data_IF_606170281790
#
_entry.id   IF_606170281790
#
_cell.length_a   1.000
_cell.length_b   1.000
_cell.length_c   1.000
_cell.angle_alpha   90.00
_cell.angle_beta   90.00
_cell.angle_gamma   90.00
#
_symmetry.space_group_name_H-M   'P 1'
#
loop_
_entity.id
_entity.type
_entity.pdbx_description
1 polymer ?
#
# COMPACT_ATOMS: atom_id res chain seq x y z
N UNK A 1 48.02 11.37 4.55
CA UNK A 1 47.43 11.90 6.36
C UNK A 1 45.82 11.60 5.98
N UNK A 2 45.38 10.13 6.59
CA UNK A 2 43.95 10.18 6.99
C UNK A 2 43.64 10.77 8.84
N UNK A 3 42.28 11.06 8.63
CA UNK A 3 41.85 11.72 9.75
C UNK A 3 40.47 10.59 9.93
N UNK A 4 40.75 9.60 10.72
CA UNK A 4 39.73 9.11 11.16
C UNK A 4 38.22 10.45 11.72
N UNK A 5 37.25 10.14 12.11
CA UNK A 5 36.60 8.83 13.27
C UNK A 5 34.78 9.80 12.68
N UNK A 6 33.56 8.98 12.76
CA UNK A 6 33.61 7.87 13.79
C UNK A 6 32.19 7.86 13.09
N UNK A 7 31.65 6.27 13.44
CA UNK A 7 30.31 5.83 13.55
C UNK A 7 29.37 5.93 14.57
N UNK A 8 27.87 6.20 13.99
CA UNK A 8 26.84 5.97 15.09
C UNK A 8 26.15 5.12 15.31
N UNK A 9 25.92 4.56 16.27
CA UNK A 9 24.92 3.55 16.45
C UNK A 9 24.18 3.67 17.81
N UNK A 10 23.28 2.42 17.93
CA UNK A 10 21.95 3.13 17.89
C UNK A 10 21.43 2.87 19.63
N UNK A 11 20.17 3.53 19.39
CA UNK A 11 19.51 4.12 21.30
C UNK A 11 18.45 2.76 21.11
N UNK A 12 18.59 2.33 22.46
CA UNK A 12 18.32 1.03 22.94
C UNK A 12 17.31 1.60 24.24
N UNK A 13 16.38 1.04 24.42
CA UNK A 13 14.97 1.50 26.03
C UNK A 13 15.50 1.04 27.10
N UNK A 14 15.11 2.14 28.54
CA UNK A 14 15.46 1.65 29.76
C UNK A 14 13.81 1.06 29.96
N UNK A 15 14.80 -0.05 30.33
CA UNK A 15 13.51 -0.30 31.48
C UNK A 15 13.66 0.03 32.70
N UNK A 16 12.28 0.00 33.60
CA UNK A 16 12.27 -0.07 35.32
C UNK A 16 11.83 -0.83 35.69
N UNK A 17 12.68 -1.06 36.78
CA UNK A 17 12.09 -2.39 37.74
C UNK A 17 12.28 -1.83 39.04
N UNK A 18 11.19 -1.54 40.17
CA UNK A 18 11.24 -1.60 41.25
C UNK A 18 11.74 -1.34 42.70
N UNK A 19 10.82 -1.31 43.19
CA UNK A 19 10.94 -1.57 45.23
C UNK A 19 10.98 0.04 45.95
N UNK A 20 10.45 -0.08 47.16
CA UNK A 20 9.71 -0.48 48.02
C UNK A 20 9.85 0.72 49.05
N UNK A 21 8.46 0.40 49.73
CA UNK A 21 7.97 0.70 51.25
C UNK A 21 9.33 1.53 52.10
N UNK A 22 8.56 2.18 53.18
CA UNK A 22 8.33 2.41 54.67
C UNK A 22 9.12 3.26 55.22
N UNK A 23 8.30 4.29 55.83
CA UNK A 23 8.31 4.69 57.20
C UNK A 23 9.32 5.79 57.81
N UNK A 24 9.05 7.15 58.32
CA UNK A 24 8.94 7.93 59.66
C UNK A 24 8.01 8.57 59.92
N UNK A 25 7.97 8.56 61.27
CA UNK A 25 7.02 9.10 62.12
C UNK A 25 7.67 10.54 62.59
N UNK A 26 7.09 11.71 62.86
CA UNK A 26 7.50 12.64 63.70
C UNK A 26 5.92 13.03 64.33
N UNK A 27 5.97 13.44 65.45
CA UNK A 27 4.68 13.93 66.04
C UNK A 27 5.63 15.33 66.88
N UNK A 28 4.80 16.34 66.82
CA UNK A 28 5.05 17.35 67.72
C UNK A 28 3.49 18.08 68.33
N UNK A 29 3.30 18.21 69.83
CA UNK A 29 2.25 18.24 70.30
C UNK A 29 2.06 19.48 70.89
N UNK A 30 1.34 20.12 72.12
CA UNK A 30 0.10 20.96 71.84
C UNK A 30 0.20 22.70 72.45
N UNK A 31 -0.42 23.52 72.22
CA UNK A 31 -0.62 24.14 73.09
C UNK A 31 -2.27 24.87 72.77
N UNK A 32 -3.25 25.04 73.99
CA UNK A 32 -4.90 24.93 74.04
C UNK A 32 -4.91 26.59 74.16
N UNK A 33 -5.98 27.04 73.11
CA UNK A 33 -6.82 27.75 73.83
C UNK A 33 -8.49 27.28 73.15
N UNK A 34 -9.45 26.72 74.28
CA UNK A 34 -10.62 27.18 74.81
C UNK A 34 -11.71 27.18 73.45
N UNK A 35 -12.77 25.40 73.25
CA UNK A 35 -13.82 25.52 73.66
C UNK A 35 -15.19 26.33 73.05
N UNK A 36 -16.00 25.72 72.37
CA UNK A 36 -17.56 25.51 72.87
C UNK A 36 -17.97 24.42 71.97
N UNK A 37 -18.35 23.07 72.33
CA UNK A 37 -18.82 21.98 71.53
C UNK A 37 -20.53 22.10 72.52
N UNK A 38 -21.42 22.35 71.04
CA UNK A 38 -22.79 22.49 71.38
C UNK A 38 -23.31 20.63 71.31
N UNK A 39 -23.74 20.01 72.20
CA UNK A 39 -24.20 18.97 72.07
C UNK A 39 -25.92 18.50 71.60
N UNK A 40 -26.23 17.95 70.70
CA UNK A 40 -27.36 17.51 70.15
C UNK A 40 -27.32 16.27 70.58
N UNK A 41 -28.60 16.24 71.49
CA UNK A 41 -28.93 14.60 72.10
C UNK A 41 -29.30 13.94 70.96
N UNK A 42 -29.76 12.71 70.37
CA UNK A 42 -30.83 12.29 69.61
C UNK A 42 -31.44 11.36 70.78
N UNK A 43 -32.58 11.88 70.95
CA UNK A 43 -33.86 11.49 71.29
C UNK A 43 -35.00 12.41 71.38
N UNK A 44 -35.70 12.19 69.88
CA UNK A 44 -36.87 12.73 70.03
C UNK A 44 -37.61 12.41 68.41
N UNK A 45 -37.32 11.43 68.01
CA UNK A 45 -37.81 11.41 66.16
C UNK A 45 -39.63 10.59 66.92
N UNK A 46 -40.60 11.11 66.37
CA UNK A 46 -42.11 10.41 66.27
C UNK A 46 -42.09 9.93 64.34
N UNK A 47 -42.81 8.73 64.33
CA UNK A 47 -42.91 7.80 63.25
C UNK A 47 -43.98 8.69 62.69
N UNK A 48 -44.46 8.56 61.34
CA UNK A 48 -45.08 9.30 60.17
C UNK A 48 -46.23 8.67 60.43
N UNK A 49 -47.34 8.96 59.94
CA UNK A 49 -48.38 8.32 59.14
C UNK A 49 -49.74 9.78 59.16
N UNK A 50 -49.95 9.48 57.52
CA UNK A 50 -51.44 10.74 57.38
C UNK A 50 -51.50 11.63 57.42
N UNK A 51 -52.08 12.63 56.38
CA UNK A 51 -52.66 12.57 55.49
C UNK A 51 -52.67 13.80 54.65
N UNK A 52 -52.26 14.80 53.13
CA UNK A 52 -53.79 14.50 52.38
C UNK A 52 -53.22 14.93 51.05
N UNK A 53 -53.99 14.40 49.82
CA UNK A 53 -53.68 14.43 48.34
C UNK A 53 -54.58 16.25 48.10
N UNK A 54 -53.43 16.43 46.95
CA UNK A 54 -54.10 17.39 46.16
C UNK A 54 -52.86 17.20 44.73
N UNK A 55 -53.38 16.74 43.86
CA UNK A 55 -53.97 17.43 42.08
C UNK A 55 -52.37 17.13 41.64
N UNK A 56 -52.07 16.44 40.69
CA UNK A 56 -51.31 16.90 39.47
C UNK A 56 -51.48 17.93 38.74
N UNK A 57 -50.28 19.18 38.33
CA UNK A 57 -50.25 19.86 37.09
C UNK A 57 -48.80 20.36 36.78
N UNK A 58 -48.25 19.15 36.60
CA UNK A 58 -47.12 19.62 36.38
C UNK A 58 -46.68 20.31 35.10
N UNK A 59 -45.77 21.36 34.67
CA UNK A 59 -45.88 22.36 33.78
C UNK A 59 -44.15 22.32 34.04
N UNK A 60 -43.76 21.75 34.64
CA UNK A 60 -42.18 21.37 34.59
C UNK A 60 -41.45 20.54 33.68
N UNK A 61 -42.32 19.60 32.43
CA UNK A 61 -42.23 18.90 31.80
C UNK A 61 -42.36 20.18 30.31
N UNK A 62 -42.99 21.25 30.00
CA UNK A 62 -43.60 21.65 29.29
C UNK A 62 -41.97 23.25 29.16
N UNK A 63 -41.59 23.46 30.75
CA UNK A 63 -40.69 24.33 30.44
C UNK A 63 -39.43 23.85 30.11
N UNK A 64 -38.96 22.37 30.57
CA UNK A 64 -37.80 21.86 29.82
C UNK A 64 -38.04 21.52 28.17
N UNK A 65 -39.19 21.29 27.65
CA UNK A 65 -39.46 21.51 26.06
C UNK A 65 -38.92 22.55 25.64
N UNK A 66 -39.94 24.20 26.38
CA UNK A 66 -39.90 25.47 25.67
C UNK A 66 -38.30 25.63 25.78
N UNK A 67 -37.29 25.19 26.80
CA UNK A 67 -35.98 25.57 26.82
C UNK A 67 -34.97 24.80 26.34
N UNK A 68 -35.01 23.65 26.00
CA UNK A 68 -34.65 23.06 24.73
C UNK A 68 -34.97 23.29 23.12
N UNK A 69 -35.81 23.89 23.19
CA UNK A 69 -36.38 24.32 21.83
C UNK A 69 -35.41 25.58 21.26
N UNK A 70 -35.79 26.50 22.61
CA UNK A 70 -34.94 27.56 22.40
C UNK A 70 -33.71 27.48 22.16
N UNK A 71 -32.86 26.51 23.12
CA UNK A 71 -31.15 26.13 22.99
C UNK A 71 -31.39 25.66 21.39
N UNK A 72 -31.85 25.04 20.77
CA UNK A 72 -31.99 24.40 19.16
C UNK A 72 -31.98 25.44 18.50
N UNK A 73 -33.03 26.15 18.51
CA UNK A 73 -33.16 27.21 17.71
C UNK A 73 -31.97 28.60 17.80
N UNK A 74 -31.28 29.00 18.77
CA UNK A 74 -30.55 29.60 19.17
C UNK A 74 -28.76 29.20 18.36
N UNK A 75 -28.73 27.70 18.79
CA UNK A 75 -27.48 27.29 18.03
C UNK A 75 -27.71 27.24 16.81
N UNK A 76 -28.47 27.11 16.10
CA UNK A 76 -28.97 26.79 14.52
C UNK A 76 -28.57 28.52 14.52
N UNK A 77 -29.22 29.88 14.71
CA UNK A 77 -28.92 31.26 14.45
C UNK A 77 -27.54 31.39 14.79
N UNK A 78 -26.59 30.34 15.21
CA UNK A 78 -25.15 30.82 15.45
C UNK A 78 -24.66 30.06 13.97
N UNK A 79 -24.61 28.63 13.84
CA UNK A 79 -24.10 28.09 13.31
C UNK A 79 -24.09 28.24 11.40
N UNK A 80 -25.37 28.50 11.49
CA UNK A 80 -26.01 29.00 9.86
C UNK A 80 -24.97 29.82 9.08
N UNK A 81 -24.44 31.20 10.11
CA UNK A 81 -23.56 32.04 9.57
C UNK A 81 -22.55 31.86 9.07
N UNK A 82 -21.83 30.61 10.07
CA UNK A 82 -20.17 30.04 9.60
C UNK A 82 -19.92 29.14 8.92
N UNK A 83 -21.61 28.45 8.63
CA UNK A 83 -21.20 27.75 7.21
C UNK A 83 -21.40 28.37 6.05
N UNK A 84 -22.03 29.59 6.17
CA UNK A 84 -22.39 30.40 4.96
C UNK A 84 -21.06 30.65 4.62
N UNK A 85 -20.27 31.22 5.31
CA UNK A 85 -18.98 31.65 5.38
C UNK A 85 -17.76 31.26 5.02
N UNK A 86 -17.84 29.43 5.68
CA UNK A 86 -16.76 28.20 5.01
C UNK A 86 -17.46 28.12 3.48
N UNK A 87 -18.51 28.44 3.01
CA UNK A 87 -18.55 28.22 1.77
C UNK A 87 -18.06 29.25 0.33
N UNK A 88 -18.37 30.46 1.16
CA UNK A 88 -18.09 31.91 0.30
C UNK A 88 -16.12 31.64 -0.04
N UNK A 89 -15.79 31.41 0.99
CA UNK A 89 -14.16 31.39 1.03
C UNK A 89 -13.44 30.61 0.09
N UNK A 90 -14.13 29.66 -0.75
CA UNK A 90 -13.40 29.15 -2.19
C UNK A 90 -12.50 29.64 -2.56
N UNK A 91 -12.19 31.05 -2.29
CA UNK A 91 -10.79 31.34 -3.07
C UNK A 91 -9.61 30.28 -3.61
N UNK A 92 -9.44 29.54 -1.94
CA UNK A 92 -8.31 28.58 -1.75
C UNK A 92 -8.28 27.65 -2.94
N UNK A 93 -9.23 26.82 -2.75
CA UNK A 93 -9.61 25.42 -3.81
C UNK A 93 -9.43 25.98 -5.12
N UNK A 94 -10.19 27.21 -5.79
CA UNK A 94 -10.19 27.18 -7.02
C UNK A 94 -8.46 28.01 -7.06
N UNK A 95 -8.03 28.46 -6.31
CA UNK A 95 -6.76 28.97 -6.93
C UNK A 95 -5.30 27.79 -7.03
N UNK A 96 -5.81 26.56 -6.17
CA UNK A 96 -5.03 25.49 -5.81
C UNK A 96 -5.50 24.74 -7.05
N UNK A 97 -6.64 24.08 -7.91
CA UNK A 97 -7.30 23.71 -9.33
C UNK A 97 -6.44 24.38 -10.54
N UNK A 98 -6.35 25.61 -10.19
CA UNK A 98 -5.82 26.32 -11.43
C UNK A 98 -4.12 26.50 -11.26
N UNK A 99 -3.74 26.37 -10.10
CA UNK A 99 -1.74 26.02 -10.34
C UNK A 99 -2.29 24.38 -10.37
N UNK A 100 -2.37 23.17 -10.23
CA UNK A 100 -2.84 21.89 -10.58
C UNK A 100 -3.06 21.90 -12.06
N UNK A 101 -3.54 22.47 -12.55
CA UNK A 101 -4.29 22.51 -14.02
C UNK A 101 -2.80 23.32 -14.78
N UNK A 102 -2.11 23.86 -14.01
CA UNK A 102 -1.07 24.45 -15.09
C UNK A 102 -0.02 23.88 -15.06
N UNK A 103 0.48 22.95 -13.96
CA UNK A 103 1.51 22.60 -14.00
C UNK A 103 1.56 20.71 -14.35
N UNK A 104 0.39 20.46 -14.73
CA UNK A 104 0.02 19.22 -15.27
C UNK A 104 0.34 19.60 -16.76
N UNK A 105 -0.18 20.94 -17.89
CA UNK A 105 0.07 20.85 -18.77
C UNK A 105 1.62 21.29 -19.19
N UNK A 106 2.27 21.71 -18.16
CA UNK A 106 4.15 21.82 -18.47
C UNK A 106 4.58 20.50 -18.16
N UNK A 107 4.36 19.73 -17.42
CA UNK A 107 4.87 18.24 -17.13
C UNK A 107 4.38 17.72 -18.39
N UNK A 108 3.36 17.63 -18.90
CA UNK A 108 2.71 16.83 -20.44
C UNK A 108 3.65 17.31 -21.90
N UNK A 109 3.84 18.63 -21.52
CA UNK A 109 4.83 19.24 -22.82
C UNK A 109 6.58 18.87 -22.68
N UNK A 110 7.05 18.36 -21.65
CA UNK A 110 8.21 18.63 -21.13
C UNK A 110 8.40 16.77 -21.79
N UNK A 111 7.41 15.68 -21.86
CA UNK A 111 7.40 14.30 -21.79
C UNK A 111 7.17 14.44 -23.05
N UNK A 112 6.62 15.08 -23.85
CA UNK A 112 6.31 15.08 -25.62
C UNK A 112 7.54 15.26 -25.82
N UNK A 113 8.32 16.49 -25.61
CA UNK A 113 9.61 16.85 -26.32
C UNK A 113 10.64 15.97 -25.94
N UNK A 114 10.90 15.36 -25.03
CA UNK A 114 11.78 14.41 -24.77
C UNK A 114 11.51 13.02 -25.15
N UNK A 115 10.24 12.47 -25.61
CA UNK A 115 10.19 11.35 -26.02
C UNK A 115 9.87 11.96 -27.78
N UNK A 116 9.77 12.88 -28.65
CA UNK A 116 10.21 13.08 -29.52
C UNK A 116 11.66 13.18 -29.83
N UNK A 117 12.61 13.84 -29.15
CA UNK A 117 13.88 13.93 -29.16
C UNK A 117 14.33 12.44 -28.73
N UNK A 118 14.34 11.57 -28.47
CA UNK A 118 14.12 10.46 -28.01
C UNK A 118 13.72 9.53 -29.49
N UNK A 119 13.24 9.38 -30.22
CA UNK A 119 12.55 9.33 -31.48
C UNK A 119 13.58 9.68 -33.03
N UNK A 120 13.77 10.53 -32.61
CA UNK A 120 14.57 10.90 -33.44
C UNK A 120 16.00 10.75 -33.46
N UNK A 121 16.46 10.40 -31.94
CA UNK A 121 17.61 9.78 -31.90
C UNK A 121 18.03 8.18 -32.55
N UNK A 122 16.82 7.46 -32.34
CA UNK A 122 16.15 6.38 -32.66
C UNK A 122 16.42 5.81 -34.63
N UNK A 123 15.63 7.22 -35.14
CA UNK A 123 15.99 6.95 -36.03
C UNK A 123 17.12 7.40 -36.61
N UNK A 124 18.02 8.54 -36.14
CA UNK A 124 19.42 8.38 -36.65
C UNK A 124 20.53 7.15 -37.01
N UNK A 125 20.15 6.33 -35.57
CA UNK A 125 20.79 5.42 -34.96
C UNK A 125 20.58 4.40 -36.07
N UNK A 126 18.95 3.98 -36.44
CA UNK A 126 18.85 2.71 -37.42
C UNK A 126 19.32 3.07 -38.99
N UNK A 127 19.77 4.90 -39.50
CA UNK A 127 19.85 5.43 -40.56
C UNK A 127 21.48 4.74 -40.51
N UNK A 128 22.24 4.81 -39.28
CA UNK A 128 23.74 4.40 -39.41
C UNK A 128 23.63 2.93 -39.30
N UNK A 129 22.91 2.32 -38.94
CA UNK A 129 22.78 0.69 -39.09
C UNK A 129 22.42 0.24 -40.52
N UNK A 130 21.83 0.46 -41.19
CA UNK A 130 21.93 -0.04 -42.96
C UNK A 130 23.25 0.11 -43.25
N UNK A 131 23.86 -1.06 -43.53
CA UNK A 131 25.18 -1.17 -44.40
C UNK A 131 23.85 -1.56 -45.82
N UNK A 132 24.16 -1.08 -46.79
CA UNK A 132 23.94 -0.98 -48.32
C UNK A 132 23.36 -3.01 -48.55
N UNK A 133 22.34 -3.02 -48.63
CA UNK A 133 22.44 -4.68 -48.59
C UNK A 133 22.16 -4.61 -49.93
N UNK A 134 23.22 -4.85 -51.26
CA UNK A 134 22.99 -5.71 -52.16
C UNK A 134 22.98 -7.30 -51.92
N UNK A 135 21.77 -7.75 -52.08
CA UNK A 135 21.45 -8.89 -53.23
C UNK A 135 22.32 -10.15 -52.31
N UNK A 136 21.55 -11.19 -52.62
CA UNK A 136 21.86 -12.56 -52.19
C UNK A 136 22.04 -13.45 -53.48
N UNK A 137 23.06 -14.02 -53.03
CA UNK A 137 23.47 -14.71 -54.44
C UNK A 137 22.94 -16.47 -53.75
N UNK A 138 22.68 -17.21 -54.71
CA UNK A 138 22.16 -18.54 -54.41
C UNK A 138 22.93 -19.47 -55.26
N UNK A 139 24.32 -19.57 -54.65
CA UNK A 139 24.95 -20.85 -55.38
C UNK A 139 25.88 -21.46 -54.40
N UNK A 140 25.36 -22.36 -53.76
CA UNK A 140 26.98 -23.13 -52.80
C UNK A 140 25.84 -24.74 -52.32
N UNK A 141 24.31 -24.64 -52.82
CA UNK A 141 24.03 -25.68 -52.25
C UNK A 141 24.19 -27.31 -52.83
N UNK A 142 25.46 -27.49 -53.79
CA UNK A 142 26.15 -28.54 -54.93
C UNK A 142 26.88 -28.98 -54.92
N UNK A 143 27.80 -28.64 -53.52
CA UNK A 143 29.60 -28.81 -53.35
C UNK A 143 29.16 -30.49 -51.85
N UNK A 144 28.53 -29.99 -51.30
CA UNK A 144 28.52 -31.34 -49.94
C UNK A 144 27.53 -32.78 -50.27
N UNK A 145 27.42 -32.58 -51.42
CA UNK A 145 26.78 -33.97 -51.82
C UNK A 145 28.22 -35.26 -51.90
N UNK A 146 29.26 -34.66 -52.28
CA UNK A 146 30.04 -35.96 -52.86
C UNK A 146 31.40 -36.88 -51.49
N UNK A 147 31.03 -35.98 -50.17
CA UNK A 147 31.80 -36.78 -49.51
C UNK A 147 31.89 -37.55 -48.07
N UNK A 148 30.33 -38.03 -48.10
CA UNK A 148 30.18 -39.11 -47.31
C UNK A 148 30.34 -40.62 -47.26
N UNK A 149 31.41 -40.90 -46.35
CA UNK A 149 31.64 -42.53 -46.22
C UNK A 149 31.04 -43.32 -45.63
N UNK A 150 30.42 -44.63 -46.42
CA UNK A 150 29.46 -45.81 -46.40
C UNK A 150 30.09 -46.00 -44.70
N UNK A 151 29.15 -45.56 -43.78
CA UNK A 151 29.14 -46.09 -42.23
C UNK A 151 28.22 -47.40 -42.93
N UNK A 152 28.88 -48.50 -42.22
CA UNK A 152 28.23 -50.14 -42.10
C UNK A 152 26.92 -49.85 -41.09
N UNK A 153 25.76 -50.37 -41.17
CA UNK A 153 24.60 -50.43 -40.26
C UNK A 153 25.10 -50.95 -38.56
N UNK A 154 24.81 -50.23 -37.75
CA UNK A 154 25.15 -50.96 -36.91
C UNK A 154 23.38 -51.49 -36.69
N UNK A 155 23.08 -52.94 -35.71
CA UNK A 155 22.19 -53.36 -35.01
C UNK A 155 21.18 -51.85 -34.41
N UNK A 156 19.78 -51.95 -35.21
CA UNK A 156 18.82 -51.01 -34.69
C UNK A 156 18.42 -51.67 -33.26
N UNK A 157 18.84 -51.13 -31.97
CA UNK A 157 17.94 -50.85 -30.96
C UNK A 157 17.28 -50.41 -30.78
N UNK A 158 15.55 -49.77 -30.75
CA UNK A 158 14.42 -49.64 -30.85
C UNK A 158 14.54 -48.63 -29.38
N UNK A 159 15.58 -47.53 -29.82
CA UNK A 159 15.22 -46.31 -28.74
C UNK A 159 14.52 -45.35 -29.70
N UNK A 160 12.91 -45.45 -29.37
CA UNK A 160 12.70 -44.20 -29.66
C UNK A 160 13.24 -43.11 -29.31
N UNK A 161 13.75 -42.12 -30.63
CA UNK A 161 14.55 -40.74 -30.08
C UNK A 161 13.01 -39.88 -29.72
N UNK A 162 13.42 -39.12 -28.53
CA UNK A 162 11.72 -38.19 -28.51
C UNK A 162 12.60 -37.06 -29.44
N UNK A 163 11.90 -36.39 -29.75
CA UNK A 163 11.73 -35.15 -30.98
C UNK A 163 12.51 -33.99 -30.19
N UNK A 164 13.62 -33.83 -30.42
CA UNK A 164 14.62 -32.91 -29.77
C UNK A 164 13.59 -31.35 -29.31
N UNK A 165 12.61 -31.11 -29.80
CA UNK A 165 11.64 -30.57 -29.36
C UNK A 165 11.18 -30.76 -28.10
N UNK A 166 10.79 -31.81 -27.92
CA UNK A 166 10.16 -32.42 -26.19
C UNK A 166 11.56 -32.37 -25.29
N UNK A 167 12.88 -32.63 -25.69
CA UNK A 167 14.04 -32.40 -24.94
C UNK A 167 13.98 -31.23 -24.11
N UNK A 168 13.62 -30.14 -25.67
CA UNK A 168 14.47 -28.64 -25.27
C UNK A 168 12.94 -28.29 -24.24
N UNK A 169 11.70 -28.37 -24.23
CA UNK A 169 10.81 -27.66 -23.52
C UNK A 169 10.81 -28.56 -22.12
N UNK A 170 11.23 -29.71 -22.06
CA UNK A 170 11.79 -30.20 -20.55
C UNK A 170 12.63 -29.64 -19.77
N UNK A 171 13.47 -29.37 -20.62
CA UNK A 171 14.77 -28.55 -20.10
C UNK A 171 14.49 -27.37 -19.37
N UNK A 172 13.37 -26.23 -20.73
CA UNK A 172 13.49 -25.44 -19.80
C UNK A 172 12.46 -25.35 -19.20
N UNK A 173 11.32 -26.23 -18.70
CA UNK A 173 10.52 -26.60 -17.82
C UNK A 173 11.26 -26.67 -16.65
N UNK A 174 12.60 -27.69 -16.48
CA UNK A 174 13.03 -27.58 -15.39
C UNK A 174 13.89 -26.74 -14.66
N UNK A 175 14.35 -25.61 -14.94
CA UNK A 175 15.31 -24.34 -14.66
C UNK A 175 14.57 -23.47 -14.49
N UNK A 176 13.00 -23.56 -14.06
CA UNK A 176 12.11 -22.56 -13.80
C UNK A 176 11.80 -22.26 -12.15
N UNK A 177 12.21 -21.25 -11.82
CA UNK A 177 11.19 -21.03 -10.13
C UNK A 177 10.20 -22.39 -9.98
N UNK A 178 9.98 -22.60 -8.56
CA UNK A 178 9.06 -23.86 -8.24
C UNK A 178 7.57 -22.72 -8.14
N UNK A 179 7.73 -21.47 -8.06
CA UNK A 179 6.47 -20.58 -7.78
C UNK A 179 6.17 -20.09 -9.17
N UNK A 180 6.93 -20.93 -10.74
CA UNK A 180 6.17 -21.09 -12.07
C UNK A 180 5.15 -21.89 -12.40
N UNK A 181 5.23 -22.82 -10.96
CA UNK A 181 4.47 -24.41 -11.34
C UNK A 181 3.07 -24.33 -10.77
N UNK A 182 2.94 -23.52 -9.51
CA UNK A 182 2.15 -23.59 -8.44
C UNK A 182 1.77 -21.91 -7.97
N UNK A 183 0.81 -21.09 -8.53
CA UNK A 183 0.03 -19.98 -8.10
C UNK A 183 -1.37 -19.84 -8.45
N UNK A 184 -1.63 -18.83 -7.27
CA UNK A 184 -3.17 -18.09 -7.62
C UNK A 184 -3.57 -16.95 -8.72
N UNK A 185 -4.20 -17.13 -9.77
CA UNK A 185 -4.30 -16.27 -10.61
C UNK A 185 -5.62 -15.10 -9.87
N UNK A 186 -4.96 -13.53 -10.38
CA UNK A 186 -6.08 -12.27 -10.08
C UNK A 186 -6.15 -11.81 -11.11
N UNK A 187 -7.29 -11.69 -11.62
CA UNK A 187 -7.77 -10.83 -13.04
C UNK A 187 -8.73 -9.78 -12.69
N UNK A 188 -8.36 -8.81 -11.61
CA UNK A 188 -9.32 -7.80 -11.23
C UNK A 188 -8.94 -6.53 -11.99
N UNK A 189 -9.85 -6.11 -12.67
CA UNK A 189 -9.96 -4.93 -13.49
C UNK A 189 -9.61 -3.98 -13.07
N UNK A 190 -9.95 -3.78 -11.63
CA UNK A 190 -9.87 -2.63 -10.98
C UNK A 190 -8.59 -2.07 -10.59
N UNK A 191 -7.34 -2.96 -10.31
CA UNK A 191 -6.29 -2.74 -10.01
C UNK A 191 -5.28 -2.14 -11.41
N UNK A 192 -5.56 -1.81 -12.11
CA UNK A 192 -5.26 -1.01 -12.88
C UNK A 192 -4.65 0.06 -12.72
N UNK A 193 -3.34 0.98 -12.65
CA UNK A 193 -2.93 2.07 -12.44
C UNK A 193 -4.13 3.43 -12.87
N UNK A 194 -5.14 3.05 -14.07
CA UNK A 194 -5.69 4.04 -14.35
C UNK A 194 -7.36 3.94 -13.78
N UNK A 195 -7.26 3.13 -13.15
CA UNK A 195 -8.52 2.96 -12.50
C UNK A 195 -8.54 4.21 -10.94
N UNK A 196 -9.72 5.23 -10.80
CA UNK A 196 -9.63 5.62 -9.77
C UNK A 196 -10.88 5.36 -9.01
N UNK A 197 -11.64 4.89 -9.07
CA UNK A 197 -13.09 4.49 -7.92
C UNK A 197 -12.43 3.89 -6.74
N UNK A 198 -12.30 4.27 -5.55
CA UNK A 198 -12.28 3.43 -4.29
C UNK A 198 -13.01 2.00 -4.66
N UNK A 199 -12.42 0.74 -4.03
CA UNK A 199 -12.95 -0.77 -4.58
C UNK A 199 -12.44 -1.05 -3.15
N UNK A 200 -11.17 -1.26 -2.73
CA UNK A 200 -10.88 -1.71 -0.93
C UNK A 200 -9.37 -2.06 -0.76
N UNK A 201 -8.78 -2.87 0.11
CA UNK A 201 -7.35 -2.99 0.18
C UNK A 201 -7.33 -4.35 0.33
N UNK A 202 -6.32 -4.86 -0.02
CA UNK A 202 -5.18 -6.23 0.38
C UNK A 202 -5.40 -6.76 1.84
N UNK A 203 -5.79 -6.38 2.66
CA UNK A 203 -6.05 -7.00 4.42
C UNK A 203 -6.35 -8.42 4.38
N UNK A 204 -6.98 -8.46 3.42
CA UNK A 204 -7.55 -10.22 3.28
C UNK A 204 -7.70 -11.09 2.02
N UNK A 205 -6.71 -9.85 1.21
CA UNK A 205 -6.73 -10.74 -0.13
C UNK A 205 -5.82 -12.16 -0.46
N UNK A 206 -5.04 -11.73 0.84
CA UNK A 206 -4.01 -12.75 0.23
C UNK A 206 -3.57 -13.23 1.62
N UNK A 207 -3.13 -14.95 1.60
CA UNK A 207 -2.82 -15.61 2.93
C UNK A 207 -1.67 -15.71 3.47
N UNK A 208 -1.95 -15.26 5.01
CA UNK A 208 -0.92 -14.62 6.38
C UNK A 208 -0.04 -15.87 5.98
N UNK A 209 -0.11 -16.94 5.67
CA UNK A 209 1.41 -17.70 5.35
C UNK A 209 2.49 -17.26 4.48
N UNK A 210 1.42 -16.12 3.51
CA UNK A 210 1.99 -15.72 1.89
C UNK A 210 1.71 -16.68 0.75
N UNK A 211 1.10 -16.04 -0.47
CA UNK A 211 0.20 -16.53 -1.38
C UNK A 211 1.15 -16.20 -2.78
N UNK A 212 1.02 -16.91 -3.73
CA UNK A 212 1.89 -17.05 -4.99
C UNK A 212 0.76 -16.32 -5.92
N UNK A 213 0.94 -15.48 -6.65
CA UNK A 213 0.07 -14.80 -7.35
C UNK A 213 0.46 -14.46 -8.63
N UNK A 214 -0.05 -14.34 -9.68
CA UNK A 214 0.20 -13.86 -11.28
C UNK A 214 -0.96 -12.62 -11.23
N UNK A 215 -0.37 -11.61 -11.98
CA UNK A 215 -1.85 -10.73 -12.39
C UNK A 215 -1.81 -11.17 -13.57
N UNK A 216 -3.31 -10.87 -14.38
CA UNK A 216 -3.86 -11.35 -15.90
C UNK A 216 -4.69 -10.57 -16.28
N UNK A 217 -4.99 -10.20 -17.83
CA UNK A 217 -6.44 -9.44 -17.92
C UNK A 217 -6.17 -7.91 -17.70
N UNK A 218 -7.35 -7.14 -17.74
CA UNK A 218 -7.23 -5.77 -18.26
C UNK A 218 -6.94 -4.88 -17.28
N UNK A 219 -6.73 -5.74 -15.95
CA UNK A 219 -6.66 -5.38 -14.84
C UNK A 219 -5.03 -4.60 -14.62
N UNK A 220 -3.93 -5.17 -15.57
CA UNK A 220 -2.51 -4.89 -15.33
C UNK A 220 -1.95 -6.44 -15.35
N UNK A 221 -0.81 -7.11 -15.78
CA UNK A 221 -0.38 -8.22 -15.71
C UNK A 221 1.09 -8.05 -14.55
N UNK A 222 1.35 -7.18 -14.60
CA UNK A 222 2.64 -6.52 -13.57
C UNK A 222 2.47 -5.66 -12.52
N UNK A 223 3.43 -5.78 -11.23
CA UNK A 223 3.21 -4.91 -10.25
C UNK A 223 4.50 -3.61 -10.98
N UNK A 224 3.88 -2.18 -10.92
CA UNK A 224 4.39 -1.10 -11.41
C UNK A 224 6.05 -1.32 -10.66
N UNK A 225 6.95 -0.68 -11.23
CA UNK A 225 8.58 -0.50 -10.27
C UNK A 225 8.65 0.78 -9.71
N UNK A 226 7.54 1.69 -10.08
CA UNK A 226 7.55 2.98 -9.82
C UNK A 226 6.31 3.50 -9.15
N UNK A 227 6.14 4.41 -8.26
CA UNK A 227 5.16 4.78 -7.56
C UNK A 227 3.95 5.13 -8.66
N UNK A 228 2.87 4.74 -8.50
CA UNK A 228 1.72 5.32 -9.06
C UNK A 228 1.00 6.45 -9.44
N UNK A 229 1.05 7.45 -8.18
CA UNK A 229 0.75 7.98 -7.23
C UNK A 229 -0.32 7.76 -6.36
N UNK A 230 -1.04 8.44 -5.41
CA UNK A 230 -2.26 7.82 -4.15
C UNK A 230 -3.51 7.69 -5.07
N UNK A 231 -4.61 7.03 -4.64
CA UNK A 231 -6.17 7.27 -4.88
C UNK A 231 -6.24 6.57 -6.53
N UNK A 232 -5.31 5.64 -6.43
CA UNK A 232 -5.64 4.90 -7.84
C UNK A 232 -5.38 3.27 -7.32
N UNK A 233 -5.59 2.83 -8.86
CA UNK A 233 -6.04 0.94 -9.06
C UNK A 233 -6.95 0.82 -7.62
N UNK A 234 -8.18 1.43 -7.48
CA UNK A 234 -9.15 1.12 -6.72
C UNK A 234 -8.83 0.79 -5.29
N UNK A 235 -8.05 2.03 -4.53
CA UNK A 235 -7.73 2.00 -3.07
C UNK A 235 -7.34 3.31 -2.66
N UNK A 236 -6.81 3.84 -1.72
CA UNK A 236 -6.56 5.13 -1.03
C UNK A 236 -4.24 5.19 -1.38
N UNK A 237 -4.23 3.95 -0.62
CA UNK A 237 -3.11 3.78 -0.26
C UNK A 237 -1.97 2.96 -1.25
N UNK A 238 -1.89 3.30 -2.12
CA UNK A 238 -1.15 2.50 -3.66
C UNK A 238 0.35 1.67 -3.16
N UNK A 239 0.02 0.37 -4.07
CA UNK A 239 0.99 -0.30 -3.92
C UNK A 239 1.91 -0.19 -4.98
N UNK A 240 3.68 -0.50 -5.09
CA UNK A 240 4.19 -0.83 -6.35
C UNK A 240 5.42 -1.86 -5.44
N UNK A 241 6.01 -2.30 -6.40
CA UNK A 241 7.45 -3.17 -6.39
C UNK A 241 8.66 -2.04 -6.22
N UNK A 242 9.46 -1.27 -5.04
CA UNK A 242 10.28 -0.76 -4.96
C UNK A 242 11.62 -1.61 -5.13
N UNK A 243 12.17 -2.14 -6.00
CA UNK A 243 12.88 -3.11 -6.21
C UNK A 243 13.41 -3.56 -7.86
N UNK A 244 14.45 -4.07 -8.08
CA UNK A 244 14.73 -4.43 -9.53
C UNK A 244 13.93 -6.00 -9.41
N UNK A 245 13.24 -5.99 -11.20
CA UNK A 245 12.93 -6.97 -11.30
C UNK A 245 13.78 -8.50 -11.81
N UNK A 246 13.56 -9.72 -11.42
CA UNK A 246 14.32 -10.83 -11.82
C UNK A 246 14.84 -10.81 -13.01
N UNK A 247 15.83 -11.30 -12.98
CA UNK A 247 16.10 -12.22 -14.53
C UNK A 247 15.55 -13.22 -14.62
N UNK A 248 15.15 -13.93 -16.17
CA UNK A 248 14.31 -15.23 -16.33
C UNK A 248 14.97 -16.31 -15.77
N UNK A 249 14.08 -16.98 -14.87
CA UNK A 249 13.62 -18.23 -14.37
C UNK A 249 14.72 -17.76 -12.66
N UNK A 250 14.76 -16.49 -12.24
CA UNK A 250 15.28 -15.64 -10.73
C UNK A 250 14.18 -15.79 -10.04
N UNK A 251 14.29 -15.82 -8.75
CA UNK A 251 13.51 -15.49 -7.66
C UNK A 251 14.22 -14.42 -7.22
N UNK A 252 13.82 -13.54 -7.01
CA UNK A 252 14.73 -12.12 -6.07
C UNK A 252 13.30 -11.69 -4.75
N UNK A 253 14.44 -11.22 -3.42
CA UNK A 253 13.85 -10.79 -2.70
C UNK A 253 13.53 -9.09 -2.92
N UNK A 254 12.31 -8.20 -2.67
CA UNK A 254 12.45 -7.07 -2.88
C UNK A 254 11.39 -5.77 -1.76
N UNK A 255 11.16 -5.20 -2.22
CA UNK A 255 10.14 -4.34 -1.01
C UNK A 255 9.04 -3.92 -2.32
N UNK A 256 7.89 -4.18 -1.30
CA UNK A 256 6.45 -3.81 -1.66
C UNK A 256 6.13 -2.91 -0.79
N UNK A 257 6.38 -1.39 -1.74
CA UNK A 257 5.83 0.04 -1.01
C UNK A 257 4.75 -0.37 -1.28
N UNK A 258 3.97 0.93 -0.29
CA UNK A 258 2.74 1.81 -0.15
C UNK A 258 2.52 2.95 -0.25
N UNK A 259 2.20 4.05 -0.91
CA UNK A 259 2.17 5.44 -0.90
C UNK A 259 0.84 5.92 -0.22
N UNK A 260 0.68 6.82 0.49
CA UNK A 260 -0.96 7.92 1.06
C UNK A 260 -0.25 9.25 1.30
N UNK A 261 0.47 9.78 0.41
CA UNK A 261 1.03 11.04 0.82
C UNK A 261 2.55 11.16 1.13
N UNK A 262 2.87 10.39 1.60
CA UNK A 262 4.32 10.26 2.00
C UNK A 262 5.16 9.13 1.33
N UNK A 263 5.98 8.94 0.31
CA UNK A 263 6.47 7.92 -0.73
C UNK A 263 7.37 7.07 0.31
N UNK A 264 6.26 5.37 -0.18
CA UNK A 264 6.55 4.69 0.93
C UNK A 264 6.38 4.35 2.22
N UNK A 265 5.92 5.40 2.30
CA UNK A 265 4.92 5.26 3.78
C UNK A 265 4.90 3.48 4.45
N UNK A 266 4.26 2.77 3.70
CA UNK A 266 4.15 1.22 4.52
C UNK A 266 4.88 0.61 3.37
N UNK A 267 5.62 -0.73 4.05
CA UNK A 267 6.34 -1.50 3.33
C UNK A 267 6.32 -2.82 3.95
N UNK A 268 6.57 -3.85 2.88
CA UNK A 268 6.52 -5.23 2.85
C UNK A 268 7.56 -5.82 2.18
N UNK A 269 8.25 -6.87 2.73
CA UNK A 269 9.28 -8.05 1.99
C UNK A 269 8.23 -8.73 1.11
N UNK A 270 8.73 -8.90 0.13
CA UNK A 270 8.19 -9.94 -0.79
C UNK A 270 9.16 -10.65 -1.58
N UNK A 271 8.92 -11.81 -2.34
CA UNK A 271 9.27 -12.27 -3.36
C UNK A 271 9.15 -11.92 -4.48
N UNK A 272 9.77 -12.17 -5.56
CA UNK A 272 9.25 -11.79 -7.45
C UNK A 272 10.27 -13.13 -8.29
N UNK A 273 9.11 -14.07 -8.54
CA UNK A 273 9.89 -14.90 -9.50
C UNK A 273 9.42 -14.68 -10.96
N UNK A 274 10.56 -14.60 -12.02
CA UNK A 274 10.23 -14.43 -13.57
C UNK A 274 10.23 -15.87 -14.27
N UNK A 275 9.23 -15.95 -14.74
CA UNK A 275 8.67 -17.17 -15.28
C UNK A 275 9.07 -16.97 -16.85
N UNK A 276 9.92 -16.54 -17.32
CA UNK A 276 10.08 -16.15 -18.35
C UNK A 276 9.20 -15.04 -19.36
N UNK A 277 7.53 -15.44 -19.31
CA UNK A 277 7.16 -14.72 -20.09
C UNK A 277 6.14 -14.03 -18.95
N UNK A 278 6.56 -14.00 -17.61
CA UNK A 278 5.20 -13.74 -16.37
C UNK A 278 5.94 -13.66 -15.09
N UNK A 279 5.43 -12.66 -14.17
CA UNK A 279 6.18 -12.80 -13.10
C UNK A 279 5.00 -13.35 -12.15
N UNK A 280 5.17 -13.72 -11.21
CA UNK A 280 4.97 -14.62 -10.00
C UNK A 280 5.28 -13.80 -8.70
N UNK A 281 4.42 -13.27 -7.82
CA UNK A 281 4.64 -12.66 -6.96
C UNK A 281 4.33 -13.35 -5.71
N UNK A 282 5.19 -13.53 -4.38
CA UNK A 282 4.70 -13.60 -3.37
C UNK A 282 3.92 -12.71 -2.49
N UNK A 283 2.77 -12.33 -2.26
CA UNK A 283 2.07 -11.13 -1.39
C UNK A 283 1.73 -12.00 0.08
N UNK A 284 1.63 -11.30 1.05
CA UNK A 284 1.13 -11.33 2.24
C UNK A 284 -0.21 -10.46 2.34
N UNK A 285 -0.74 -10.07 3.29
CA UNK A 285 -1.75 -9.65 3.76
C UNK A 285 -1.43 -8.11 4.25
N UNK A 286 -2.36 -6.87 3.65
CA UNK A 286 -1.74 -5.69 4.31
C UNK A 286 -1.69 -5.27 5.66
N UNK A 287 -0.83 -4.61 6.37
CA UNK A 287 -0.56 -4.65 7.24
C UNK A 287 -1.93 -3.13 8.19
N UNK A 288 -2.11 -2.41 7.22
CA UNK A 288 -3.29 -1.70 7.35
C UNK A 288 -4.26 -1.63 6.11
N UNK A 289 -6.07 -1.40 6.49
CA UNK A 289 -6.93 -1.30 5.48
C UNK A 289 -6.32 0.07 4.85
N UNK A 290 -6.88 0.00 3.41
CA UNK A 290 -6.56 0.84 2.57
C UNK A 290 -5.52 0.81 1.40
N UNK A 291 -5.01 -0.49 2.00
CA UNK A 291 -3.19 -0.70 1.43
C UNK A 291 -3.78 -1.44 -0.01
N UNK A 292 -3.61 -1.29 -1.52
CA UNK A 292 -4.09 -2.47 -2.24
C UNK A 292 -2.41 -2.04 -3.31
N UNK A 293 -1.89 -3.62 -3.83
CA UNK A 293 -1.36 -3.70 -5.28
C UNK A 293 -1.76 -3.30 -6.04
N UNK A 294 -1.17 -2.15 -7.08
CA UNK A 294 -1.51 -1.88 -8.30
C UNK A 294 -0.98 -2.84 -9.26
N UNK A 295 -1.03 -2.47 -10.50
CA UNK A 295 -0.96 -3.58 -11.56
C UNK A 295 -1.10 -2.48 -13.12
N UNK A 296 0.23 -3.21 -13.78
CA UNK A 296 0.29 -2.12 -14.92
C UNK A 296 0.22 -3.45 -16.21
#
# INVERSE_FOLDING_TARGET
>A
MPTSTQAVAPYAPRLYQGLAEETNDVSYTPNQTTVREVQWNMANLPSASSLESAATTSWKPLIIVLAAVILVAAVAAVATPFLIAYFKTGTIVQLMQKSFKGQQERAHACTLLQHQQQVQQLLLQHQRRQPLQLQPQPQQLHQRRQQQPQRRPLPLRHLRPQPLRQRQLQQVTANLPAACSSYTTISDSTRRVSYTTFVGCDSSSFSSSGMWVRFTGSGGTTIPTYAPGISVCGTSATGWYASALPSSGATVSGTLCYDWGTTCQWSSSIQVANCNTYYVYLLYPSPVCNLRVCTV
#
